data_IF_877689420248
#
_entry.id   IF_877689420248
#
_cell.length_a   1.000
_cell.length_b   1.000
_cell.length_c   1.000
_cell.angle_alpha   90.00
_cell.angle_beta   90.00
_cell.angle_gamma   90.00
#
_symmetry.space_group_name_H-M   'P 1'
#
loop_
_entity.id
_entity.type
_entity.pdbx_description
1 polymer ?
#
# COMPACT_ATOMS: atom_id res chain seq x y z
N UNK A 1 15.18 8.46 -40.66
CA UNK A 1 16.67 8.14 -41.73
C UNK A 1 16.95 6.76 -42.01
N UNK A 2 17.15 5.92 -42.95
CA UNK A 2 17.79 5.06 -43.18
C UNK A 2 18.75 5.16 -43.21
N UNK A 3 19.31 3.84 -42.42
CA UNK A 3 20.85 3.63 -42.32
C UNK A 3 21.22 1.58 -42.69
N UNK A 4 22.48 1.87 -42.75
CA UNK A 4 22.96 -0.23 -42.57
C UNK A 4 23.99 -0.22 -42.03
N UNK A 5 24.19 -0.66 -41.03
CA UNK A 5 25.54 -1.49 -40.00
C UNK A 5 25.43 -2.80 -39.68
N UNK A 6 26.47 -3.05 -39.87
CA UNK A 6 26.51 -4.80 -39.29
C UNK A 6 26.55 -4.47 -37.51
N UNK A 7 25.46 -4.88 -36.82
CA UNK A 7 25.91 -5.60 -35.62
C UNK A 7 25.55 -7.19 -35.43
N UNK A 8 26.56 -7.36 -34.13
CA UNK A 8 26.33 -9.01 -33.70
C UNK A 8 25.04 -8.99 -33.60
N UNK A 9 24.39 -10.32 -33.56
CA UNK A 9 22.93 -10.40 -33.56
C UNK A 9 22.63 -11.70 -32.22
N UNK A 10 24.03 -11.40 -31.21
CA UNK A 10 24.10 -12.15 -29.93
C UNK A 10 23.75 -11.40 -29.27
N UNK A 11 24.33 -10.16 -29.49
CA UNK A 11 24.37 -8.49 -28.96
C UNK A 11 22.96 -8.32 -28.88
N UNK A 12 22.81 -7.85 -30.42
CA UNK A 12 20.93 -7.25 -30.58
C UNK A 12 19.70 -8.25 -30.00
N UNK A 13 20.16 -9.47 -29.71
CA UNK A 13 18.99 -10.35 -29.48
C UNK A 13 19.57 -10.33 -27.76
N UNK A 14 20.32 -9.85 -26.77
CA UNK A 14 20.60 -9.38 -25.26
C UNK A 14 19.83 -8.02 -25.42
N UNK A 15 20.39 -7.49 -25.73
CA UNK A 15 19.46 -6.28 -25.94
C UNK A 15 17.86 -5.81 -26.54
N UNK A 16 17.31 -7.01 -27.03
CA UNK A 16 16.22 -7.23 -26.92
C UNK A 16 15.26 -7.80 -26.54
N UNK A 17 15.90 -8.44 -25.36
CA UNK A 17 15.74 -8.92 -23.92
C UNK A 17 15.74 -8.21 -23.36
N UNK A 18 16.48 -7.38 -22.78
CA UNK A 18 16.84 -6.43 -21.60
C UNK A 18 15.35 -5.11 -21.63
N UNK A 19 15.71 -4.53 -23.23
CA UNK A 19 14.41 -3.73 -23.44
C UNK A 19 13.25 -3.78 -23.61
N UNK A 20 12.79 -5.28 -24.21
CA UNK A 20 11.39 -5.70 -24.50
C UNK A 20 11.26 -4.93 -25.89
N UNK A 21 11.87 -4.67 -27.05
CA UNK A 21 12.09 -4.20 -28.14
C UNK A 21 11.36 -5.58 -28.85
N UNK A 22 10.15 -4.49 -29.58
CA UNK A 22 9.68 -5.78 -30.32
C UNK A 22 10.31 -5.98 -32.10
N UNK A 23 11.22 -4.98 -32.47
CA UNK A 23 11.79 -4.80 -33.64
C UNK A 23 13.14 -4.87 -33.34
N UNK A 24 14.57 -5.27 -33.83
CA UNK A 24 15.35 -4.79 -34.43
C UNK A 24 16.14 -3.45 -34.21
N UNK A 25 15.42 -2.46 -34.93
CA UNK A 25 14.97 -0.96 -34.99
C UNK A 25 15.16 -0.24 -33.62
N UNK A 26 14.07 -0.78 -33.17
CA UNK A 26 13.44 -0.38 -31.84
C UNK A 26 14.87 -0.63 -30.65
N UNK A 27 14.62 -1.83 -30.70
CA UNK A 27 16.35 -2.20 -29.98
C UNK A 27 17.60 -1.44 -29.84
N UNK A 28 17.94 -0.93 -31.06
CA UNK A 28 18.65 -0.57 -31.70
C UNK A 28 19.05 1.29 -31.12
N UNK A 29 17.57 1.92 -31.70
CA UNK A 29 16.96 3.14 -31.16
C UNK A 29 17.38 3.36 -29.47
N UNK A 30 16.33 2.24 -28.82
CA UNK A 30 16.79 2.95 -27.30
C UNK A 30 17.93 2.41 -26.73
N UNK A 31 18.83 1.46 -27.09
CA UNK A 31 20.25 1.45 -26.59
C UNK A 31 20.61 2.44 -26.61
N UNK A 32 21.00 3.14 -28.10
CA UNK A 32 21.46 4.38 -28.51
C UNK A 32 21.15 5.76 -27.18
N UNK A 33 19.56 5.63 -27.66
CA UNK A 33 19.31 6.66 -26.80
C UNK A 33 19.13 6.65 -24.99
N UNK A 34 19.00 5.46 -24.21
CA UNK A 34 19.59 5.53 -22.86
C UNK A 34 21.04 5.78 -22.85
N UNK A 35 22.35 5.19 -23.44
CA UNK A 35 23.11 5.52 -23.66
C UNK A 35 23.56 7.12 -23.41
N UNK A 36 23.13 7.51 -24.30
CA UNK A 36 23.47 9.16 -25.01
C UNK A 36 23.02 10.00 -23.38
N UNK A 37 21.53 9.72 -23.12
CA UNK A 37 20.63 9.74 -21.27
C UNK A 37 21.75 9.56 -20.38
N UNK A 38 22.79 8.66 -20.00
CA UNK A 38 23.08 7.50 -18.68
C UNK A 38 24.35 9.05 -19.19
N UNK A 39 24.86 9.09 -19.84
CA UNK A 39 26.16 9.90 -20.15
C UNK A 39 25.98 11.29 -19.81
N UNK A 40 24.69 11.56 -20.53
CA UNK A 40 23.81 13.78 -19.94
C UNK A 40 23.76 13.74 -18.44
N UNK A 41 23.09 12.59 -17.83
CA UNK A 41 23.04 12.35 -16.35
C UNK A 41 24.51 12.74 -15.75
N UNK A 42 25.08 11.73 -16.32
CA UNK A 42 26.69 11.50 -15.49
C UNK A 42 27.50 12.59 -15.57
N UNK A 43 26.98 13.61 -16.78
CA UNK A 43 28.10 14.93 -16.57
C UNK A 43 27.04 16.12 -15.93
N UNK A 44 25.75 15.52 -15.91
CA UNK A 44 25.01 16.65 -14.74
C UNK A 44 25.33 16.27 -13.47
N UNK A 45 25.69 15.74 -12.87
CA UNK A 45 25.77 14.62 -11.53
C UNK A 45 27.58 15.20 -11.15
N UNK A 46 28.59 15.08 -12.13
CA UNK A 46 29.62 15.43 -11.99
C UNK A 46 29.95 17.06 -12.20
N UNK A 47 29.00 18.06 -12.89
CA UNK A 47 28.61 19.12 -12.63
C UNK A 47 28.16 19.90 -12.04
N UNK A 48 27.32 18.74 -10.87
CA UNK A 48 26.45 19.51 -10.39
C UNK A 48 25.67 20.59 -10.87
N UNK A 49 24.25 20.55 -10.17
CA UNK A 49 23.67 21.97 -10.92
C UNK A 49 23.96 23.51 -10.92
N UNK A 50 25.18 23.43 -10.68
CA UNK A 50 25.64 25.29 -10.52
C UNK A 50 25.17 25.95 -9.85
N UNK A 51 24.22 25.62 -8.50
CA UNK A 51 23.58 26.29 -7.60
C UNK A 51 24.52 25.46 -5.91
N UNK A 52 24.22 26.52 -5.06
CA UNK A 52 24.55 26.83 -4.19
C UNK A 52 23.73 25.79 -3.08
N UNK A 53 23.88 24.75 -2.01
CA UNK A 53 23.06 24.09 -0.91
C UNK A 53 21.87 24.81 -0.78
N UNK A 54 22.39 26.01 -1.03
CA UNK A 54 21.14 27.20 0.18
C UNK A 54 20.19 27.54 -0.93
N UNK A 55 20.51 27.79 -2.31
CA UNK A 55 19.94 28.11 -3.33
C UNK A 55 18.67 26.68 -3.88
N UNK A 56 19.66 25.35 -3.45
CA UNK A 56 18.83 24.32 -3.60
C UNK A 56 17.91 24.04 -3.15
N UNK A 57 17.88 24.51 -1.51
CA UNK A 57 17.30 24.24 -1.02
C UNK A 57 15.63 25.18 -0.84
N UNK A 58 16.35 26.69 -1.24
CA UNK A 58 15.22 27.34 -1.62
C UNK A 58 14.60 27.04 -2.48
N UNK A 59 14.95 26.77 -3.55
CA UNK A 59 14.24 25.79 -4.60
C UNK A 59 13.37 24.88 -4.46
N UNK A 60 14.09 24.02 -3.82
CA UNK A 60 13.34 22.76 -3.30
C UNK A 60 12.04 23.27 -2.76
N UNK A 61 12.09 23.80 -1.80
CA UNK A 61 10.87 24.47 -0.92
C UNK A 61 9.80 25.23 -2.02
N UNK A 62 9.94 26.03 -2.79
CA UNK A 62 9.26 26.61 -3.79
C UNK A 62 8.02 25.42 -4.79
N UNK A 63 9.07 24.75 -5.38
CA UNK A 63 8.65 23.60 -5.93
C UNK A 63 7.31 23.00 -5.37
N UNK A 64 8.07 22.40 -3.50
CA UNK A 64 6.92 21.36 -2.90
C UNK A 64 5.93 22.30 -2.68
N UNK A 65 5.82 23.80 -2.73
CA UNK A 65 5.32 25.07 -2.31
C UNK A 65 3.96 24.79 -3.34
N UNK A 66 4.23 24.61 -4.50
CA UNK A 66 3.89 24.81 -5.78
C UNK A 66 3.09 23.62 -6.14
N UNK A 67 3.50 22.33 -6.14
CA UNK A 67 2.87 21.04 -5.41
C UNK A 67 1.55 20.58 -4.85
N UNK A 68 1.68 21.64 -3.63
CA UNK A 68 0.28 21.76 -2.68
C UNK A 68 -0.40 22.33 -3.02
N UNK A 69 -0.83 22.09 -4.49
CA UNK A 69 -2.61 22.16 -4.81
C UNK A 69 -3.17 21.72 -3.86
N UNK A 70 -4.29 21.88 -3.37
CA UNK A 70 -5.25 21.54 -2.33
C UNK A 70 -5.73 20.33 -3.11
N UNK A 71 -5.99 19.35 -2.66
CA UNK A 71 -6.78 17.92 -3.33
C UNK A 71 -8.34 18.90 -3.51
N UNK A 72 -8.41 19.15 -4.41
CA UNK A 72 -9.89 19.19 -5.02
C UNK A 72 -11.09 18.34 -4.57
N UNK A 73 -11.11 18.29 -2.87
CA UNK A 73 -11.85 17.67 -2.18
C UNK A 73 -13.48 18.46 -1.89
N UNK A 74 -14.17 17.96 -2.40
CA UNK A 74 -15.88 18.14 -2.20
C UNK A 74 -16.08 18.22 -0.78
N UNK A 75 -16.00 19.65 0.14
CA UNK A 75 -15.96 19.05 1.26
C UNK A 75 -17.66 18.84 1.70
N UNK A 76 -18.33 18.72 1.18
CA UNK A 76 -19.65 18.08 1.51
C UNK A 76 -19.81 16.79 1.55
N UNK A 77 -18.80 16.16 0.66
CA UNK A 77 -18.83 14.78 0.39
C UNK A 77 -18.05 14.10 1.53
N UNK A 78 -16.87 14.84 2.45
CA UNK A 78 -16.15 15.01 3.16
C UNK A 78 -16.88 14.36 4.75
N UNK A 79 -17.89 15.71 4.79
CA UNK A 79 -18.99 15.80 6.03
C UNK A 79 -19.85 14.92 5.54
N UNK A 80 -20.44 14.15 4.82
CA UNK A 80 -21.51 13.13 4.27
C UNK A 80 -20.84 11.55 4.50
N UNK A 81 -19.21 11.92 4.50
CA UNK A 81 -18.72 10.58 5.01
C UNK A 81 -18.20 10.88 6.43
N UNK A 82 -17.91 11.74 6.92
CA UNK A 82 -17.82 12.01 8.81
C UNK A 82 -19.05 11.48 9.15
N UNK A 83 -20.19 12.00 9.02
CA UNK A 83 -21.83 12.01 9.44
C UNK A 83 -22.19 10.11 9.63
N UNK A 84 -22.05 9.91 7.89
CA UNK A 84 -22.34 8.06 8.19
C UNK A 84 -21.16 7.15 8.95
N UNK A 85 -19.89 7.99 9.11
CA UNK A 85 -19.36 7.18 9.87
C UNK A 85 -19.71 7.17 11.35
N UNK A 86 -19.91 8.39 11.71
CA UNK A 86 -20.58 8.32 13.45
C UNK A 86 -21.90 7.62 13.69
N UNK A 87 -22.55 7.91 12.58
CA UNK A 87 -24.07 7.36 12.42
C UNK A 87 -24.11 5.43 12.72
N UNK A 88 -22.86 4.90 11.98
CA UNK A 88 -22.48 3.47 12.06
C UNK A 88 -21.92 2.93 13.10
N UNK A 89 -21.18 4.16 13.96
CA UNK A 89 -20.76 4.01 15.69
C UNK A 89 -21.62 4.02 16.42
N UNK A 90 -22.30 5.12 16.53
CA UNK A 90 -23.78 4.82 17.20
C UNK A 90 -24.75 3.74 17.21
N UNK A 91 -24.78 2.96 15.94
CA UNK A 91 -25.35 1.76 15.65
C UNK A 91 -25.03 0.79 16.13
N UNK A 92 -23.58 0.72 16.44
CA UNK A 92 -23.06 -0.55 16.76
C UNK A 92 -22.89 -0.46 18.84
N UNK A 93 -22.97 1.08 19.16
CA UNK A 93 -22.47 1.66 20.53
C UNK A 93 -24.48 1.03 21.06
N UNK A 94 -25.47 1.54 20.82
CA UNK A 94 -26.84 0.94 20.85
C UNK A 94 -27.47 -0.23 20.72
N UNK A 95 -26.14 -0.89 19.76
CA UNK A 95 -27.03 -2.49 19.72
C UNK A 95 -26.01 -3.12 20.96
N UNK A 96 -24.93 -2.93 21.36
CA UNK A 96 -24.22 -3.11 22.45
C UNK A 96 -24.98 -3.17 23.41
N UNK A 97 -25.15 -1.91 23.91
CA UNK A 97 -26.28 -1.01 24.78
C UNK A 97 -27.47 -2.40 25.27
N UNK A 98 -28.55 -3.07 23.62
CA UNK A 98 -29.93 -3.78 23.95
C UNK A 98 -29.15 -4.91 24.25
N UNK A 99 -28.40 -5.28 23.67
CA UNK A 99 -27.46 -6.96 24.03
C UNK A 99 -27.39 -6.87 25.42
N UNK A 100 -26.82 -5.84 26.69
CA UNK A 100 -26.28 -5.72 27.77
C UNK A 100 -28.29 -5.77 28.88
N UNK A 101 -28.93 -4.81 28.02
CA UNK A 101 -30.26 -4.80 29.02
C UNK A 101 -31.10 -5.93 28.90
N UNK A 102 -30.78 -6.64 27.24
CA UNK A 102 -31.71 -7.79 27.26
C UNK A 102 -31.04 -8.85 28.50
N UNK A 103 -29.34 -9.21 28.90
CA UNK A 103 -28.74 -9.99 30.18
C UNK A 103 -29.53 -9.44 31.23
N UNK A 104 -29.82 -8.19 31.40
CA UNK A 104 -30.28 -8.06 32.98
C UNK A 104 -31.28 -8.51 33.02
N UNK A 105 -32.42 -8.52 31.96
CA UNK A 105 -34.19 -8.97 31.99
C UNK A 105 -33.98 -10.60 32.12
N UNK A 106 -33.10 -11.29 31.65
CA UNK A 106 -33.24 -12.53 31.88
C UNK A 106 -32.63 -13.08 32.90
N UNK A 107 -31.76 -12.43 33.85
CA UNK A 107 -31.32 -12.87 35.35
C UNK A 107 -32.69 -12.57 36.16
N UNK A 108 -33.85 -11.66 36.41
CA UNK A 108 -34.55 -11.73 36.89
C UNK A 108 -35.61 -12.88 37.24
N UNK A 109 -36.10 -12.99 35.99
CA UNK A 109 -37.15 -14.23 35.76
C UNK A 109 -36.12 -16.04 36.16
N UNK A 110 -35.06 -15.50 36.18
CA UNK A 110 -34.43 -17.14 36.45
C UNK A 110 -34.59 -17.38 37.79
N UNK A 111 -34.97 -16.64 38.55
CA UNK A 111 -34.69 -16.50 40.26
C UNK A 111 -35.75 -17.70 40.87
N UNK A 112 -36.81 -17.74 40.30
CA UNK A 112 -37.91 -18.52 40.53
C UNK A 112 -38.43 -19.66 40.37
N UNK A 113 -37.32 -20.87 40.35
CA UNK A 113 -37.56 -22.22 40.19
C UNK A 113 -36.56 -23.26 40.43
N UNK A 114 -36.51 -23.31 41.32
CA UNK A 114 -35.91 -24.87 42.16
C UNK A 114 -34.86 -25.62 41.66
N UNK A 115 -33.85 -25.18 42.86
CA UNK A 115 -33.52 -26.86 44.11
C UNK A 115 -33.54 -28.01 43.03
N UNK A 116 -32.32 -28.70 42.55
CA UNK A 116 -32.39 -30.01 43.13
C UNK A 116 -30.51 -30.07 43.05
N UNK A 117 -29.65 -31.09 43.40
CA UNK A 117 -28.62 -31.87 43.17
C UNK A 117 -28.29 -32.36 42.10
N UNK A 118 -27.09 -32.58 40.93
CA UNK A 118 -26.44 -33.54 41.36
C UNK A 118 -25.09 -32.88 40.36
N UNK A 119 -23.52 -33.02 40.69
CA UNK A 119 -22.56 -32.50 39.40
C UNK A 119 -21.92 -33.20 39.10
N UNK A 120 -22.07 -33.06 37.32
CA UNK A 120 -21.47 -34.02 36.77
C UNK A 120 -20.23 -32.93 36.45
N UNK A 121 -18.96 -34.28 36.30
CA UNK A 121 -17.38 -33.68 35.98
C UNK A 121 -17.64 -33.18 34.50
N UNK A 122 -16.73 -31.99 34.52
CA UNK A 122 -16.75 -31.27 32.61
C UNK A 122 -15.66 -32.10 32.12
N UNK A 123 -16.15 -32.33 30.79
CA UNK A 123 -15.23 -33.05 29.45
C UNK A 123 -14.31 -32.12 29.19
N UNK A 124 -13.07 -32.16 28.77
CA UNK A 124 -12.30 -31.63 28.30
C UNK A 124 -12.57 -31.48 26.73
N UNK A 125 -11.94 -29.83 26.76
CA UNK A 125 -12.63 -29.04 25.17
C UNK A 125 -12.21 -29.83 23.89
N UNK A 126 -12.47 -29.63 22.80
CA UNK A 126 -11.74 -29.53 21.38
C UNK A 126 -11.04 -28.61 21.09
N UNK A 127 -9.71 -29.28 20.32
CA UNK A 127 -8.66 -28.24 19.83
C UNK A 127 -9.07 -27.88 18.77
N UNK A 128 -8.92 -26.47 19.37
CA UNK A 128 -9.27 -25.32 18.18
C UNK A 128 -8.08 -25.34 17.48
N UNK A 129 -7.73 -25.71 16.16
CA UNK A 129 -6.73 -25.78 15.17
C UNK A 129 -6.68 -24.08 15.17
N UNK A 130 -6.22 -23.27 15.49
CA UNK A 130 -5.77 -21.81 15.11
C UNK A 130 -5.06 -21.59 13.52
N UNK A 131 -5.68 -21.12 12.82
CA UNK A 131 -4.68 -20.77 11.61
C UNK A 131 -3.35 -20.35 11.54
N UNK A 132 -1.92 -20.51 11.69
CA UNK A 132 -1.31 -20.05 11.54
C UNK A 132 -0.69 -18.66 10.67
N UNK A 133 -0.97 -17.39 11.05
CA UNK A 133 -0.63 -16.89 10.27
C UNK A 133 0.99 -16.58 9.66
N UNK A 134 1.06 -16.46 8.32
CA UNK A 134 1.97 -16.67 7.36
C UNK A 134 3.17 -15.63 7.84
N UNK A 135 4.38 -16.69 8.01
CA UNK A 135 5.63 -16.39 8.72
C UNK A 135 5.53 -14.86 7.22
N UNK A 136 6.19 -13.31 7.79
CA UNK A 136 7.02 -13.20 7.18
C UNK A 136 8.34 -13.46 7.09
N UNK A 137 8.53 -13.76 5.55
CA UNK A 137 10.09 -14.05 5.06
C UNK A 137 10.51 -12.78 4.60
N UNK A 138 11.20 -12.07 5.32
CA UNK A 138 12.32 -11.00 5.19
C UNK A 138 13.41 -11.78 4.40
N UNK A 139 13.99 -11.55 3.26
CA UNK A 139 15.23 -12.29 2.80
C UNK A 139 16.79 -11.43 3.21
N UNK A 140 17.37 -12.42 4.58
CA UNK A 140 18.10 -11.94 4.42
C UNK A 140 19.32 -12.49 3.44
N UNK A 141 19.67 -11.26 2.93
CA UNK A 141 21.15 -11.08 1.40
C UNK A 141 22.15 -11.51 2.15
N UNK A 142 23.38 -12.12 1.20
CA UNK A 142 24.06 -13.13 1.80
C UNK A 142 25.26 -12.55 2.29
#
# INVERSE_FOLDING_TARGET
MKMTMHIDEEVLAQVMKLTGAKTKTQAVEMALTDMARRHKMQQFFERGLGMTPDEMEAYGRAVMAAQTDPMDTDEEAVQRFIAKSDARRAAREGRDLRVAEDSLNTTTKSTVQSVSNDVPKPEPLPDIVYPKTRTNEQPRSR
#
